data_IF_337621680360
#
_entry.id   IF_337621680360
#
_cell.length_a   1.000
_cell.length_b   1.000
_cell.length_c   1.000
_cell.angle_alpha   90.00
_cell.angle_beta   90.00
_cell.angle_gamma   90.00
#
_symmetry.space_group_name_H-M   'P 1'
#
loop_
_entity.id
_entity.type
_entity.pdbx_description
1 polymer ?
#
# COMPACT_ATOMS: atom_id res chain seq x y z
N UNK A 1 -19.66 -8.69 13.57
CA UNK A 1 -18.59 -7.28 13.02
C UNK A 1 -17.20 -7.20 13.12
N UNK A 2 -17.01 -7.74 14.14
CA UNK A 2 -15.57 -7.94 13.90
C UNK A 2 -14.62 -8.92 12.82
N UNK A 3 -15.06 -10.05 12.32
CA UNK A 3 -15.08 -10.75 11.22
C UNK A 3 -14.91 -9.78 9.93
N UNK A 4 -16.06 -9.27 10.37
CA UNK A 4 -16.38 -8.63 8.70
C UNK A 4 -15.33 -7.01 8.77
N UNK A 5 -14.58 -6.61 9.37
CA UNK A 5 -13.94 -5.61 9.78
C UNK A 5 -12.57 -6.14 8.98
N UNK A 6 -11.85 -7.65 9.51
CA UNK A 6 -10.53 -8.41 9.11
C UNK A 6 -10.79 -8.82 8.08
N UNK A 7 -11.95 -9.15 7.37
CA UNK A 7 -12.24 -9.12 6.04
C UNK A 7 -12.39 -8.45 4.95
N UNK A 8 -12.64 -6.84 5.75
CA UNK A 8 -12.76 -5.78 4.96
C UNK A 8 -11.08 -5.69 4.84
N UNK A 9 -10.41 -5.33 5.72
CA UNK A 9 -8.64 -5.41 6.03
C UNK A 9 -8.19 -6.15 4.81
N UNK A 10 -8.21 -7.23 4.51
CA UNK A 10 -7.94 -8.36 3.62
C UNK A 10 -7.99 -7.51 1.78
N UNK A 11 -9.52 -7.45 2.03
CA UNK A 11 -9.96 -6.81 0.57
C UNK A 11 -9.35 -5.50 0.49
N UNK A 12 -9.20 -4.20 1.61
CA UNK A 12 -8.66 -3.38 0.85
C UNK A 12 -7.12 -3.40 0.78
N UNK A 13 -6.60 -4.12 1.30
CA UNK A 13 -4.70 -4.04 1.50
C UNK A 13 -4.47 -5.15 0.77
N UNK A 14 -4.94 -6.17 0.30
CA UNK A 14 -4.01 -7.27 -0.69
C UNK A 14 -4.53 -7.97 -1.25
N UNK A 15 -5.90 -8.38 -1.74
CA UNK A 15 -6.41 -9.08 -2.59
C UNK A 15 -6.37 -8.65 -3.67
N UNK A 16 -7.28 -7.31 -4.00
CA UNK A 16 -7.56 -7.04 -5.20
C UNK A 16 -6.16 -6.87 -6.05
N UNK A 17 -4.54 -6.44 -5.48
CA UNK A 17 -3.66 -6.11 -5.87
C UNK A 17 -3.05 -7.66 -6.09
N UNK A 18 -2.73 -8.10 -5.28
CA UNK A 18 -2.04 -9.40 -5.65
C UNK A 18 -2.99 -10.40 -6.67
N UNK A 19 -4.10 -10.47 -6.77
CA UNK A 19 -4.63 -11.12 -7.90
C UNK A 19 -4.22 -10.45 -8.71
N UNK A 20 -4.23 -9.06 -9.39
CA UNK A 20 -3.84 -8.50 -10.44
C UNK A 20 -2.36 -8.76 -11.25
N UNK A 21 -1.23 -8.96 -10.19
CA UNK A 21 0.46 -9.09 -10.38
C UNK A 21 0.50 -10.20 -10.63
N UNK A 22 -0.42 -11.08 -9.76
CA UNK A 22 -0.39 -12.76 -10.86
C UNK A 22 -0.97 -13.17 -12.08
N UNK A 23 -1.99 -12.13 -12.75
CA UNK A 23 -1.95 -12.35 -13.59
C UNK A 23 -1.13 -11.57 -14.66
N UNK A 24 -0.87 -10.09 -14.11
CA UNK A 24 0.11 -9.09 -14.82
C UNK A 24 1.36 -9.80 -15.14
N UNK A 25 1.87 -10.91 -13.87
CA UNK A 25 2.94 -11.73 -14.41
C UNK A 25 4.82 -10.79 -13.73
N UNK A 26 4.17 -9.90 -13.67
CA UNK A 26 5.89 -8.80 -13.03
C UNK A 26 6.81 -9.81 -12.98
N UNK A 27 7.67 -10.11 -13.70
CA UNK A 27 8.95 -11.04 -13.49
C UNK A 27 9.99 -10.42 -12.64
N UNK A 28 10.24 -9.35 -12.09
CA UNK A 28 11.35 -8.58 -11.24
C UNK A 28 10.94 -8.34 -10.14
N UNK A 29 9.83 -8.57 -9.53
CA UNK A 29 9.31 -8.11 -8.17
C UNK A 29 10.57 -9.14 -6.90
N UNK A 30 11.07 -9.10 -5.87
CA UNK A 30 11.13 -9.79 -5.13
C UNK A 30 9.71 -10.00 -4.25
N UNK A 31 9.66 -10.90 -3.06
CA UNK A 31 8.28 -11.00 -2.41
C UNK A 31 8.14 -10.14 -1.62
N UNK A 32 8.94 -9.35 -0.79
CA UNK A 32 8.47 -7.94 -0.65
C UNK A 32 8.17 -6.56 -1.23
N UNK A 33 8.85 -6.51 -2.46
CA UNK A 33 8.10 -5.73 -3.46
C UNK A 33 7.06 -6.06 -4.26
N UNK A 34 6.40 -7.86 -4.02
CA UNK A 34 5.33 -8.51 -4.87
C UNK A 34 4.10 -7.44 -3.22
N UNK A 35 4.54 -8.15 -2.47
CA UNK A 35 3.67 -7.24 -1.27
C UNK A 35 3.26 -6.23 -0.98
N UNK A 36 4.68 -5.13 -1.60
CA UNK A 36 4.30 -3.36 -1.42
C UNK A 36 3.64 -3.22 -2.05
N UNK A 37 3.91 -4.17 -3.98
CA UNK A 37 2.64 -4.02 -5.02
C UNK A 37 1.65 -4.09 -4.47
N UNK A 38 1.36 -5.57 -4.04
CA UNK A 38 -0.20 -5.85 -3.98
C UNK A 38 -0.75 -4.62 -3.01
N UNK A 39 -0.12 -4.09 -2.04
CA UNK A 39 -1.33 -3.29 -1.26
C UNK A 39 -1.05 -1.85 -1.80
N UNK A 40 0.00 -1.31 -2.54
CA UNK A 40 -0.09 -0.45 -3.29
C UNK A 40 -1.75 -0.47 -4.48
N UNK A 41 -1.68 -1.39 -5.19
CA UNK A 41 -2.53 -1.97 -6.05
C UNK A 41 -3.75 -2.39 -5.43
N UNK A 42 -3.83 -3.03 -4.54
CA UNK A 42 -5.47 -3.06 -3.71
C UNK A 42 -6.03 -1.80 -3.37
N UNK A 43 -5.55 -0.69 -3.51
CA UNK A 43 -6.10 0.38 -2.96
C UNK A 43 -6.16 1.14 -4.41
N UNK A 44 -5.64 1.26 -5.29
CA UNK A 44 -5.86 1.77 -6.48
C UNK A 44 -7.17 1.13 -7.47
N UNK A 45 -6.97 -0.26 -7.83
CA UNK A 45 -8.27 -1.16 -7.59
C UNK A 45 -9.29 -1.15 -7.18
N UNK A 46 -9.82 -0.77 -5.52
CA UNK A 46 -10.73 -0.37 -5.24
C UNK A 46 -11.14 0.37 -5.51
N UNK A 47 -10.54 1.84 -5.25
CA UNK A 47 -10.52 3.27 -5.09
C UNK A 47 -11.50 3.12 -6.82
N UNK A 48 -10.84 2.57 -7.90
CA UNK A 48 -11.65 2.63 -9.18
C UNK A 48 -12.99 1.74 -9.22
N UNK A 49 -13.04 0.42 -8.46
CA UNK A 49 -14.52 -0.30 -8.61
C UNK A 49 -15.07 0.80 -7.67
N UNK A 50 -14.82 0.89 -6.81
CA UNK A 50 -16.07 1.87 -5.33
C UNK A 50 -16.01 2.97 -6.54
N UNK A 51 -15.69 3.74 -7.17
CA UNK A 51 -16.03 4.65 -7.96
C UNK A 51 -17.01 5.08 -8.97
N UNK A 52 -16.71 3.03 -9.77
CA UNK A 52 -17.49 3.21 -10.29
C UNK A 52 -19.45 2.56 -10.50
N UNK A 53 -19.37 1.80 -9.16
CA UNK A 53 -20.11 1.21 -8.37
C UNK A 53 -21.15 2.61 -8.05
N UNK A 54 -20.21 3.53 -7.38
CA UNK A 54 -21.30 4.51 -6.63
C UNK A 54 -21.39 5.18 -7.82
N UNK A 55 -20.95 5.64 -9.13
CA UNK A 55 -21.73 6.25 -10.43
C UNK A 55 -22.76 5.14 -11.06
N UNK A 56 -23.03 4.63 -10.68
CA UNK A 56 -23.89 3.47 -10.81
C UNK A 56 -24.83 3.39 -9.90
N UNK A 57 -24.71 4.16 -8.82
CA UNK A 57 -25.57 4.27 -7.79
C UNK A 57 -25.67 2.46 -6.81
N UNK A 58 -24.99 1.65 -7.49
CA UNK A 58 -25.04 -0.06 -6.65
C UNK A 58 -23.83 -0.19 -5.84
N UNK A 59 -23.05 1.07 -4.99
CA UNK A 59 -22.06 0.42 -4.58
C UNK A 59 -22.61 0.30 -2.86
N UNK A 60 -22.67 -0.92 -2.94
CA UNK A 60 -23.41 -1.41 -1.18
C UNK A 60 -22.94 -2.62 -0.88
N UNK A 61 -23.04 -3.34 0.42
CA UNK A 61 -22.61 -4.43 0.75
C UNK A 61 -23.37 -5.72 -0.21
N UNK A 62 -24.32 -5.81 -0.72
CA UNK A 62 -24.18 -6.94 -1.10
C UNK A 62 -23.49 -7.27 -3.32
N UNK A 63 -22.91 -5.55 -3.70
CA UNK A 63 -22.03 -5.76 -4.31
C UNK A 63 -20.81 -5.56 -3.76
N UNK A 64 -20.57 -5.16 -2.70
CA UNK A 64 -18.72 -5.43 -2.35
C UNK A 64 -18.75 -7.16 -1.92
N UNK A 65 -19.41 -7.86 -1.32
CA UNK A 65 -19.20 -9.10 -0.96
C UNK A 65 -19.05 -10.15 -2.32
N UNK A 66 -20.44 -9.60 -2.95
CA UNK A 66 -20.00 -10.26 -4.63
C UNK A 66 -18.47 -9.98 -5.09
N UNK A 67 -18.31 -8.86 -5.43
CA UNK A 67 -16.21 -8.99 -5.90
C UNK A 67 -16.13 -9.66 -5.09
N UNK A 68 -16.04 -9.55 -3.41
CA UNK A 68 -14.95 -10.36 -2.84
C UNK A 68 -15.23 -11.63 -2.97
N UNK A 69 -16.34 -12.48 -3.25
CA UNK A 69 -16.61 -13.62 -3.80
C UNK A 69 -15.45 -14.11 -4.78
N UNK A 70 -16.05 -13.22 -5.85
CA UNK A 70 -15.15 -13.54 -7.50
C UNK A 70 -14.19 -13.43 -6.98
N UNK A 71 -13.35 -13.05 -6.18
CA UNK A 71 -11.90 -12.05 -6.05
C UNK A 71 -11.18 -13.92 -5.27
N UNK A 72 -11.92 -14.44 -4.09
CA UNK A 72 -11.31 -15.48 -3.44
C UNK A 72 -11.92 -16.60 -4.41
N UNK A 73 -12.85 -16.59 -5.40
CA UNK A 73 -12.71 -17.77 -6.33
C UNK A 73 -11.33 -17.74 -7.23
N UNK A 74 -11.06 -16.34 -7.80
CA UNK A 74 -10.28 -16.31 -8.75
C UNK A 74 -8.48 -16.28 -7.68
N UNK A 75 -8.36 -16.30 -6.29
CA UNK A 75 -7.42 -17.07 -5.22
C UNK A 75 -7.22 -18.07 -5.50
N UNK A 76 -8.75 -19.03 -5.68
CA UNK A 76 -8.47 -20.14 -5.49
C UNK A 76 -8.38 -21.14 -6.18
N UNK A 77 -8.02 -20.65 -7.57
CA UNK A 77 -8.12 -20.92 -8.76
C UNK A 77 -6.68 -20.78 -9.38
N UNK A 78 -6.14 -19.54 -8.77
CA UNK A 78 -4.52 -19.54 -8.87
C UNK A 78 -3.63 -20.35 -7.66
N UNK A 79 -4.93 -20.50 -6.77
CA UNK A 79 -3.91 -21.83 -6.07
C UNK A 79 -4.06 -23.37 -6.26
N UNK A 80 -4.97 -24.11 -7.15
CA UNK A 80 -4.96 -25.17 -7.84
C UNK A 80 -4.12 -24.98 -8.61
N UNK A 81 -4.05 -23.58 -9.74
CA UNK A 81 -2.99 -23.73 -10.93
C UNK A 81 -1.05 -23.69 -10.43
N UNK A 82 -1.21 -24.11 -8.89
CA UNK A 82 0.12 -24.03 -8.34
C UNK A 82 0.81 -22.40 -8.78
N UNK A 83 -0.33 -21.26 -8.91
CA UNK A 83 0.49 -19.63 -9.28
C UNK A 83 0.85 -19.10 -8.07
N UNK A 84 0.79 -19.56 -6.95
CA UNK A 84 0.28 -18.38 -5.28
C UNK A 84 2.39 -18.34 -5.10
N UNK A 85 3.00 -19.78 -5.68
CA UNK A 85 3.85 -20.19 -4.82
C UNK A 85 4.94 -19.02 -5.53
N UNK A 86 5.43 -17.62 -5.04
CA UNK A 86 6.36 -17.19 -5.09
C UNK A 86 7.95 -17.82 -5.32
N UNK A 87 8.43 -17.92 -6.09
CA UNK A 87 9.79 -18.42 -6.10
C UNK A 87 11.22 -18.07 -5.87
N UNK A 88 10.47 -16.59 -4.98
CA UNK A 88 12.05 -16.06 -4.11
C UNK A 88 12.21 -16.45 -2.89
N UNK A 89 13.31 -17.22 -2.63
CA UNK A 89 14.37 -17.10 -1.49
C UNK A 89 14.33 -16.00 -1.00
N UNK A 90 14.24 -15.84 0.69
CA UNK A 90 14.35 -15.02 1.63
C UNK A 90 16.08 -15.02 1.41
N UNK A 91 17.01 -14.68 0.88
CA UNK A 91 18.15 -15.26 1.66
C UNK A 91 18.88 -13.95 2.37
N UNK A 92 19.42 -13.73 3.42
CA UNK A 92 20.23 -13.10 4.27
C UNK A 92 21.45 -13.50 4.21
N UNK A 93 22.48 -13.00 3.52
CA UNK A 93 24.01 -12.97 3.69
C UNK A 93 24.19 -12.87 4.80
N UNK A 94 24.20 -13.75 6.19
CA UNK A 94 24.79 -13.44 7.86
C UNK A 94 26.54 -14.52 7.93
N UNK A 95 27.16 -13.36 7.60
CA UNK A 95 28.78 -13.88 7.66
C UNK A 95 28.45 -14.62 9.43
N UNK A 96 29.26 -15.79 9.82
CA UNK A 96 30.10 -16.25 10.65
C UNK A 96 31.22 -15.68 11.54
N UNK A 97 32.03 -14.77 11.09
CA UNK A 97 32.78 -14.33 10.70
C UNK A 97 32.97 -13.06 12.03
N UNK A 98 33.45 -13.15 13.37
CA UNK A 98 33.29 -11.84 14.03
C UNK A 98 33.52 -10.30 13.59
N UNK A 99 34.70 -10.34 12.49
CA UNK A 99 35.09 -9.05 11.81
C UNK A 99 33.62 -8.24 10.97
N UNK A 100 33.20 -9.14 10.73
CA UNK A 100 31.70 -8.94 10.29
C UNK A 100 30.52 -8.45 10.46
N UNK A 101 30.67 -8.22 12.39
CA UNK A 101 29.68 -8.09 13.43
C UNK A 101 28.91 -6.46 12.91
N UNK A 102 29.21 -5.66 12.44
CA UNK A 102 28.89 -4.30 11.89
C UNK A 102 27.97 -4.89 10.65
N UNK A 103 28.28 -5.82 10.16
CA UNK A 103 27.80 -6.00 8.75
C UNK A 103 26.51 -6.88 8.99
N UNK A 104 26.72 -7.30 9.88
CA UNK A 104 25.35 -8.77 10.64
C UNK A 104 24.26 -7.54 11.23
N UNK A 105 24.89 -6.41 12.25
CA UNK A 105 24.28 -6.13 13.13
C UNK A 105 23.24 -4.95 12.28
N UNK A 106 23.44 -4.68 11.28
CA UNK A 106 22.60 -3.15 10.40
C UNK A 106 21.47 -4.12 9.63
N UNK A 107 21.41 -5.96 9.31
CA UNK A 107 20.03 -6.21 9.22
C UNK A 107 18.98 -6.57 10.04
N UNK A 108 19.54 -6.77 11.40
CA UNK A 108 18.81 -7.10 12.70
C UNK A 108 18.16 -6.21 12.94
N UNK A 109 19.32 -5.16 13.13
CA UNK A 109 18.12 -4.08 13.47
C UNK A 109 17.27 -3.12 12.75
N UNK A 110 17.47 -4.07 11.19
CA UNK A 110 16.77 -3.23 10.38
C UNK A 110 15.15 -4.29 10.41
N UNK A 111 15.41 -5.24 10.48
CA UNK A 111 14.45 -6.36 10.53
C UNK A 111 13.27 -6.11 11.97
N UNK A 112 14.36 -5.26 12.87
CA UNK A 112 13.40 -5.40 14.34
C UNK A 112 12.70 -4.18 14.16
N UNK A 113 12.84 -3.19 13.32
CA UNK A 113 12.85 -1.76 12.90
C UNK A 113 11.31 -2.26 12.32
N UNK A 114 11.51 -2.93 10.97
CA UNK A 114 9.97 -3.63 10.12
C UNK A 114 9.36 -4.11 11.15
N UNK A 115 9.08 -5.08 12.20
CA UNK A 115 8.71 -5.67 12.73
C UNK A 115 8.20 -4.73 14.12
N UNK A 116 9.08 -3.68 14.65
CA UNK A 116 8.36 -2.97 15.42
C UNK A 116 7.51 -1.58 14.37
N UNK A 117 7.15 -1.35 13.21
CA UNK A 117 6.49 -0.68 12.38
C UNK A 117 4.88 -1.50 12.73
N UNK A 118 5.10 -2.71 12.64
CA UNK A 118 3.92 -3.43 12.56
C UNK A 118 3.20 -3.21 13.80
N UNK A 119 3.88 -3.20 15.16
CA UNK A 119 3.54 -2.87 16.59
C UNK A 119 1.87 -2.29 16.46
N UNK A 120 2.51 -0.49 15.76
CA UNK A 120 1.53 0.33 15.66
C UNK A 120 0.34 -0.18 14.74
N UNK A 121 0.30 -0.85 14.03
CA UNK A 121 -1.06 -1.51 13.35
C UNK A 121 -2.19 -1.97 14.12
N UNK A 122 -1.28 -3.00 15.36
CA UNK A 122 -2.00 -3.86 15.97
C UNK A 122 -2.48 -2.98 17.27
N UNK A 123 -1.75 -2.13 17.84
CA UNK A 123 -2.02 -1.12 18.50
C UNK A 123 -2.94 -0.17 18.54
N UNK A 124 -3.12 0.01 16.90
CA UNK A 124 -4.31 0.81 16.30
C UNK A 124 -5.65 0.16 16.44
N UNK A 125 -5.42 -1.27 16.85
CA UNK A 125 -7.21 -1.80 16.53
C UNK A 125 -7.76 -1.48 17.76
N UNK A 126 -8.83 -1.49 17.09
CA UNK A 126 -10.09 -0.75 18.31
C UNK A 126 -10.14 0.85 18.32
N UNK A 127 -9.36 1.65 18.11
CA UNK A 127 -9.26 3.29 18.17
C UNK A 127 -10.36 4.00 17.20
N UNK A 128 -10.27 5.25 17.34
CA UNK A 128 -11.40 5.71 16.05
C UNK A 128 -10.30 6.79 15.92
N UNK A 129 -10.90 7.77 14.87
CA UNK A 129 -10.04 9.02 14.07
C UNK A 129 -9.94 9.94 15.09
N UNK A 130 -9.25 10.64 16.00
CA UNK A 130 -9.05 11.65 17.03
C UNK A 130 -8.73 12.84 16.18
N UNK A 131 -7.99 13.14 15.29
CA UNK A 131 -6.85 14.66 14.96
C UNK A 131 -8.26 15.23 13.62
N UNK A 132 -7.57 16.16 13.65
CA UNK A 132 -8.71 17.07 12.66
C UNK A 132 -8.85 16.65 11.36
N UNK A 133 -8.03 16.96 10.49
CA UNK A 133 -8.25 16.65 9.27
C UNK A 133 -8.60 14.91 9.36
N UNK A 134 -8.35 14.16 9.53
CA UNK A 134 -8.54 12.84 9.65
C UNK A 134 -9.87 12.61 10.15
N UNK A 135 -10.76 13.28 11.16
CA UNK A 135 -11.90 13.58 11.31
C UNK A 135 -12.81 14.59 10.41
N UNK A 136 -12.59 15.95 10.44
CA UNK A 136 -13.32 16.80 9.51
C UNK A 136 -13.22 16.53 8.39
N UNK A 137 -12.59 15.67 7.37
CA UNK A 137 -11.81 15.84 5.95
C UNK A 137 -12.03 14.47 5.48
N UNK A 138 -10.67 13.60 5.75
CA UNK A 138 -10.82 12.17 5.44
C UNK A 138 -12.02 11.24 5.54
N UNK A 139 -12.02 10.99 7.32
CA UNK A 139 -13.38 9.86 7.40
C UNK A 139 -14.60 10.57 6.99
N UNK A 140 -14.97 12.17 6.96
CA UNK A 140 -16.20 12.57 6.18
C UNK A 140 -16.62 12.03 5.14
N UNK A 141 -15.12 12.16 4.45
CA UNK A 141 -15.49 11.94 2.90
C UNK A 141 -15.62 10.02 2.82
N UNK A 142 -15.19 9.73 3.59
CA UNK A 142 -15.41 8.08 3.77
C UNK A 142 -16.74 7.67 3.89
N UNK A 143 -17.15 8.53 4.65
CA UNK A 143 -19.05 8.41 5.49
C UNK A 143 -19.80 8.76 3.91
N UNK A 144 -19.43 10.05 3.21
CA UNK A 144 -19.78 10.54 1.73
C UNK A 144 -19.73 8.97 0.48
N UNK A 145 -19.19 8.44 0.84
CA UNK A 145 -18.67 7.36 -0.52
C UNK A 145 -19.59 6.33 0.30
N UNK A 146 -19.60 5.96 1.23
CA UNK A 146 -20.13 4.81 2.15
C UNK A 146 -21.55 4.67 2.15
N UNK A 147 -22.25 6.23 1.92
CA UNK A 147 -23.50 6.52 1.46
C UNK A 147 -23.97 6.63 -0.20
N UNK A 148 -23.21 5.75 -0.95
CA UNK A 148 -22.93 5.98 -2.12
C UNK A 148 -23.24 7.44 -2.71
N UNK A 149 -22.72 8.42 -2.33
CA UNK A 149 -22.19 9.99 -2.83
C UNK A 149 -20.78 9.73 -3.18
N UNK A 150 -20.64 11.23 -4.19
CA UNK A 150 -19.65 11.44 -4.07
C UNK A 150 -18.91 12.96 -3.73
N UNK A 151 -18.04 12.59 -2.93
CA UNK A 151 -17.68 14.04 -1.71
C UNK A 151 -17.71 15.27 -2.60
N UNK A 152 -18.37 16.00 -2.59
CA UNK A 152 -18.32 17.59 -3.08
C UNK A 152 -17.30 18.63 -2.66
N UNK A 153 -17.56 18.59 -1.38
CA UNK A 153 -16.68 19.62 -0.67
C UNK A 153 -15.09 18.95 -0.33
N UNK A 154 -14.39 18.94 -1.15
CA UNK A 154 -13.16 18.38 -1.23
C UNK A 154 -11.79 19.12 -1.21
N UNK A 155 -12.04 20.11 -1.77
CA UNK A 155 -11.11 21.49 -1.65
C UNK A 155 -9.95 20.86 -2.94
N UNK A 156 -10.43 19.88 -3.76
CA UNK A 156 -8.95 19.51 -4.59
C UNK A 156 -8.78 18.05 -4.37
N UNK A 157 -8.97 18.25 -2.60
CA UNK A 157 -8.03 16.75 -2.19
C UNK A 157 -8.86 15.16 -3.27
N UNK A 158 -7.64 14.27 -3.66
CA UNK A 158 -8.11 13.30 -3.91
C UNK A 158 -8.74 12.17 -3.82
N UNK A 159 -9.74 11.50 -3.97
CA UNK A 159 -10.53 10.59 -2.91
C UNK A 159 -10.33 9.01 -3.06
N UNK A 160 -9.30 8.47 -2.96
CA UNK A 160 -8.42 7.13 -2.94
C UNK A 160 -8.36 6.72 -1.64
N UNK A 161 -7.84 7.40 -0.53
CA UNK A 161 -8.17 6.97 0.47
C UNK A 161 -9.31 6.59 1.37
N UNK A 162 -10.47 7.85 1.23
CA UNK A 162 -11.78 7.65 1.60
C UNK A 162 -12.69 6.78 1.27
N UNK A 163 -12.51 6.67 0.09
CA UNK A 163 -12.79 5.54 -0.70
C UNK A 163 -12.68 4.23 -0.42
N UNK A 164 -11.75 3.60 -0.52
CA UNK A 164 -11.05 2.54 0.21
C UNK A 164 -11.44 2.65 1.64
N UNK A 165 -11.51 3.15 2.66
CA UNK A 165 -11.93 3.38 3.91
C UNK A 165 -13.15 3.05 4.07
N UNK A 166 -14.04 3.26 2.99
CA UNK A 166 -15.54 3.61 2.93
C UNK A 166 -16.07 2.10 3.07
N UNK A 167 -14.96 1.16 2.18
CA UNK A 167 -15.35 -0.17 1.98
C UNK A 167 -15.42 -1.05 3.27
N UNK A 168 -13.86 -0.53 4.42
CA UNK A 168 -14.82 -0.88 6.11
C UNK A 168 -15.95 -0.87 6.16
N UNK A 169 -16.89 0.09 6.14
CA UNK A 169 -18.03 0.48 6.68
C UNK A 169 -18.99 0.19 6.08
N UNK A 170 -18.96 -0.71 4.44
CA UNK A 170 -19.83 -1.25 3.76
C UNK A 170 -19.78 -2.42 4.38
N UNK A 171 -19.20 -2.89 4.42
CA UNK A 171 -18.96 -4.79 4.64
C UNK A 171 -18.84 -4.98 6.47
N UNK A 172 -19.17 -3.98 7.17
CA UNK A 172 -19.27 -3.57 8.59
C UNK A 172 -20.52 -3.53 8.99
N UNK A 173 -21.88 -2.83 7.43
CA UNK A 173 -22.68 -2.30 7.44
C UNK A 173 -23.18 -0.78 8.25
N UNK A 174 -21.54 -0.36 8.66
CA UNK A 174 -22.02 0.99 9.78
C UNK A 174 -20.49 1.33 9.81
N UNK A 175 -20.85 2.86 9.09
CA UNK A 175 -19.62 3.84 9.35
C UNK A 175 -19.17 4.34 10.98
N UNK A 176 -20.43 4.31 11.84
CA UNK A 176 -20.06 4.54 13.60
C UNK A 176 -18.27 3.49 13.73
N UNK A 177 -18.41 2.05 13.41
CA UNK A 177 -16.97 1.28 13.86
C UNK A 177 -15.71 1.80 12.98
N UNK A 178 -15.28 2.88 13.15
CA UNK A 178 -14.06 3.42 12.17
C UNK A 178 -12.73 2.38 12.76
N UNK A 179 -12.35 1.07 13.46
CA UNK A 179 -11.26 1.08 13.36
C UNK A 179 -10.66 0.24 12.72
N UNK A 180 -11.78 -0.62 11.36
CA UNK A 180 -11.01 -0.99 10.56
C UNK A 180 -10.74 0.20 9.51
N UNK A 181 -11.12 1.17 8.79
CA UNK A 181 -10.43 2.41 8.44
C UNK A 181 -9.30 2.48 9.11
N UNK A 182 -9.36 3.05 10.59
CA UNK A 182 -7.72 3.71 10.86
C UNK A 182 -7.01 2.45 11.46
N UNK A 183 -6.91 1.40 11.33
CA UNK A 183 -6.28 0.61 11.73
C UNK A 183 -5.12 0.12 10.23
N UNK A 184 -5.55 0.76 9.49
CA UNK A 184 -4.64 0.68 7.84
C UNK A 184 -3.70 1.64 7.90
N UNK A 185 -3.90 2.68 8.61
CA UNK A 185 -2.70 3.73 8.43
C UNK A 185 -1.45 3.88 8.65
N UNK A 186 -1.21 2.96 9.94
CA UNK A 186 0.47 2.58 10.47
C UNK A 186 0.92 1.76 9.09
N UNK A 187 0.09 1.18 8.66
CA UNK A 187 0.65 0.09 7.47
C UNK A 187 1.32 0.84 6.22
N UNK A 188 0.86 2.36 6.02
CA UNK A 188 1.74 2.56 4.97
C UNK A 188 2.97 3.21 5.36
N UNK A 189 3.89 3.33 6.62
CA UNK A 189 4.95 3.43 7.40
C UNK A 189 5.84 2.43 7.04
N UNK A 190 5.02 1.23 7.75
CA UNK A 190 5.57 -0.23 7.03
C UNK A 190 5.69 -1.09 5.89
N UNK A 191 5.08 -0.11 4.94
CA UNK A 191 5.33 -0.47 3.78
C UNK A 191 6.16 0.31 2.97
N UNK A 192 6.51 1.52 3.65
CA UNK A 192 7.87 2.04 3.29
C UNK A 192 8.93 1.16 3.44
N UNK A 193 9.13 0.91 4.71
CA UNK A 193 10.02 0.28 4.87
C UNK A 193 10.38 -1.36 4.24
N UNK A 194 9.34 -2.21 4.07
CA UNK A 194 9.01 -2.77 3.34
C UNK A 194 9.98 -2.58 2.08
N UNK A 195 9.30 -1.97 1.60
CA UNK A 195 10.03 -1.25 0.24
C UNK A 195 11.00 -1.04 -0.39
N UNK A 196 11.92 0.11 0.95
CA UNK A 196 13.40 -0.08 1.17
C UNK A 196 14.23 -1.48 0.76
N UNK A 197 13.29 -2.44 2.08
CA UNK A 197 13.48 -3.90 2.43
C UNK A 197 14.15 -5.00 0.76
N UNK A 198 13.34 -4.38 0.16
CA UNK A 198 12.86 -4.98 -1.27
C UNK A 198 13.82 -4.46 -1.88
N UNK A 199 14.30 -3.04 -2.07
CA UNK A 199 15.52 -3.04 -2.53
C UNK A 199 17.06 -3.15 -2.06
N UNK A 200 17.15 -3.62 -0.59
CA UNK A 200 18.21 -4.27 -0.46
C UNK A 200 18.48 -5.76 -0.94
N UNK A 201 17.23 -6.46 -1.26
CA UNK A 201 17.04 -7.92 -1.50
C UNK A 201 17.70 -7.94 -3.08
N UNK A 202 17.04 -6.92 -3.63
CA UNK A 202 17.65 -6.82 -5.27
C UNK A 202 19.17 -5.94 -5.65
N UNK A 203 19.47 -5.27 -4.83
CA UNK A 203 19.99 -4.81 -5.51
C UNK A 203 21.32 -5.00 -4.39
N UNK A 204 21.46 -5.45 -3.51
CA UNK A 204 22.51 -5.87 -2.24
C UNK A 204 23.01 -4.43 -2.12
N UNK A 205 22.77 -3.40 -2.19
CA UNK A 205 23.17 -2.09 -1.68
C UNK A 205 22.76 -1.83 0.20
N UNK A 206 24.00 -1.98 1.04
CA UNK A 206 23.64 -1.59 2.27
C UNK A 206 22.81 -0.24 2.65
N UNK A 207 22.56 0.76 1.61
CA UNK A 207 22.27 2.38 2.29
C UNK A 207 20.46 1.75 2.03
N UNK A 208 20.32 0.95 1.32
CA UNK A 208 19.34 0.87 1.60
C UNK A 208 18.00 0.32 3.05
N UNK A 209 19.18 -0.31 3.80
CA UNK A 209 18.80 -0.66 5.14
C UNK A 209 19.07 0.17 6.03
N UNK A 210 20.59 1.83 5.69
CA UNK A 210 20.34 2.65 6.20
C UNK A 210 19.45 3.61 5.95
N UNK A 211 18.49 3.24 4.99
CA UNK A 211 17.71 4.59 4.89
C UNK A 211 16.27 3.65 5.90
N UNK A 212 16.24 2.53 6.09
CA UNK A 212 14.88 2.08 6.83
C UNK A 212 15.67 2.48 8.03
N UNK A 213 16.32 2.46 8.48
CA UNK A 213 16.54 2.42 10.10
C UNK A 213 16.72 4.19 10.25
N UNK A 214 17.06 5.02 9.50
CA UNK A 214 17.05 6.29 9.32
C UNK A 214 15.14 7.05 9.12
N UNK A 215 14.73 6.29 8.13
CA UNK A 215 13.41 7.05 7.91
C UNK A 215 13.06 6.17 9.31
N UNK A 216 13.24 5.22 10.24
CA UNK A 216 12.57 5.30 11.58
C UNK A 216 12.72 6.10 12.23
N UNK A 217 13.82 6.51 12.31
CA UNK A 217 14.48 7.23 13.48
C UNK A 217 13.29 8.56 13.28
N UNK A 218 13.43 8.86 11.97
CA UNK A 218 12.56 10.44 11.70
C UNK A 218 11.30 9.82 12.03
N UNK A 219 10.62 8.86 11.79
CA UNK A 219 8.74 8.72 11.96
C UNK A 219 8.80 8.56 13.31
N UNK A 220 10.42 7.79 14.51
CA UNK A 220 9.80 7.80 15.85
C UNK A 220 10.17 9.54 16.11
N UNK A 221 11.16 10.05 16.25
CA UNK A 221 11.13 11.49 16.50
C UNK A 221 10.05 12.52 15.74
N UNK A 222 9.48 12.46 15.23
CA UNK A 222 8.97 13.80 14.37
C UNK A 222 7.48 13.33 14.21
N UNK A 223 7.09 11.93 13.54
CA UNK A 223 5.74 11.96 13.44
C UNK A 223 4.66 10.80 13.81
N UNK A 224 5.25 10.15 15.25
CA UNK A 224 4.68 9.24 15.83
C UNK A 224 3.52 9.57 16.04
N UNK A 225 2.98 10.58 16.48
CA UNK A 225 1.37 10.88 16.53
C UNK A 225 1.30 10.83 15.82
N UNK A 226 1.93 11.13 14.19
CA UNK A 226 0.60 11.08 13.00
C UNK A 226 0.53 9.41 12.25
N UNK A 227 1.57 8.53 12.55
CA UNK A 227 1.69 7.36 12.01
C UNK A 227 0.02 7.04 12.37
N UNK A 228 -0.80 6.54 12.97
CA UNK A 228 -1.95 5.71 13.39
C UNK A 228 -3.15 6.93 13.17
N UNK A 229 -2.47 8.55 13.16
CA UNK A 229 -4.20 9.67 13.43
C UNK A 229 -5.11 9.73 12.28
N UNK A 230 -4.90 8.73 10.77
CA UNK A 230 -5.74 9.44 9.47
C UNK A 230 -4.95 10.15 8.72
N UNK A 231 -3.67 10.93 9.02
CA UNK A 231 -3.35 11.66 7.92
C UNK A 231 -2.90 11.11 6.97
N UNK A 232 -3.18 11.00 5.65
CA UNK A 232 -2.80 10.36 4.90
C UNK A 232 -1.41 10.87 3.81
N UNK A 233 -0.82 11.64 4.64
CA UNK A 233 0.42 11.89 4.41
C UNK A 233 1.76 10.85 4.31
N UNK A 234 1.66 9.54 5.20
CA UNK A 234 2.27 8.58 5.01
C UNK A 234 1.75 7.88 3.95
N UNK A 235 0.62 7.83 3.26
CA UNK A 235 0.25 6.80 2.18
C UNK A 235 0.52 7.69 0.81
N UNK A 236 0.81 8.86 0.48
CA UNK A 236 0.92 9.44 -0.56
C UNK A 236 2.38 9.07 -0.52
N UNK A 237 3.22 9.31 0.58
CA UNK A 237 4.53 9.25 0.79
C UNK A 237 4.94 7.83 0.02
N UNK A 238 4.44 6.47 0.72
CA UNK A 238 4.27 5.48 0.51
C UNK A 238 4.23 5.05 -0.95
N UNK A 239 3.09 5.30 -1.64
CA UNK A 239 2.60 5.03 -3.00
C UNK A 239 3.42 5.82 -3.91
N UNK A 240 4.35 6.91 -3.44
CA UNK A 240 5.35 7.56 -3.86
C UNK A 240 6.71 6.77 -4.17
N UNK A 241 6.89 6.22 -2.96
CA UNK A 241 7.74 5.38 -2.70
C UNK A 241 8.42 4.60 -3.76
N UNK A 242 6.85 3.70 -3.83
CA UNK A 242 6.30 2.51 -4.03
C UNK A 242 6.37 2.81 -6.02
N UNK A 243 6.52 4.13 -6.60
CA UNK A 243 6.88 4.58 -7.76
C UNK A 243 8.15 4.59 -8.23
N UNK A 244 9.16 4.95 -7.52
CA UNK A 244 10.52 5.36 -7.26
C UNK A 244 10.82 3.73 -6.96
N UNK A 245 10.44 2.73 -6.28
CA UNK A 245 11.00 1.69 -6.13
C UNK A 245 10.64 1.15 -7.56
N UNK A 246 9.78 1.12 -8.67
CA UNK A 246 9.03 0.11 -9.64
C UNK A 246 10.24 0.68 -10.50
N UNK A 247 10.51 2.06 -10.49
CA UNK A 247 11.66 2.78 -11.38
C UNK A 247 12.65 2.49 -11.10
N UNK A 248 13.35 2.29 -9.95
CA UNK A 248 14.70 1.63 -9.18
C UNK A 248 15.06 -0.48 -9.69
N UNK A 249 13.68 -0.95 -9.86
CA UNK A 249 13.91 -2.18 -10.13
C UNK A 249 13.72 -2.69 -11.87
N UNK A 250 13.10 -1.23 -12.47
CA UNK A 250 13.30 -1.42 -14.01
C UNK A 250 14.72 -1.54 -14.66
N UNK A 251 14.74 -2.69 -15.42
CA UNK A 251 16.05 -2.30 -16.38
C UNK A 251 15.81 -1.34 -17.34
N UNK A 252 17.20 -0.60 -17.19
CA UNK A 252 16.36 0.83 -17.94
C UNK A 252 17.07 0.63 -19.61
N UNK A 253 18.00 -0.39 -19.85
CA UNK A 253 18.79 -0.68 -20.74
C UNK A 253 17.34 -1.22 -21.83
N UNK A 254 16.49 -2.19 -20.94
CA UNK A 254 15.43 -2.77 -21.90
C UNK A 254 13.83 -2.91 -21.08
N UNK A 255 13.55 -1.49 -21.28
CA UNK A 255 12.54 -2.24 -20.00
C UNK A 255 10.94 -2.32 -20.44
N UNK A 256 11.14 -3.37 -19.65
CA UNK A 256 9.76 -4.47 -20.04
C UNK A 256 8.90 -3.22 -20.06
N UNK A 257 8.10 -3.28 -21.35
CA UNK A 257 6.08 -2.94 -21.46
C UNK A 257 5.77 -3.02 -19.67
N UNK A 258 5.20 -4.26 -19.04
CA UNK A 258 5.12 -4.22 -18.09
C UNK A 258 5.73 -3.38 -16.54
N UNK A 259 6.89 -3.44 -16.52
CA UNK A 259 7.95 -2.34 -15.77
C UNK A 259 6.99 -0.96 -15.68
N UNK A 260 6.97 -0.47 -17.04
CA UNK A 260 6.60 0.33 -17.06
C UNK A 260 5.57 0.88 -16.78
N UNK A 261 4.42 0.18 -17.29
CA UNK A 261 2.86 0.26 -16.90
C UNK A 261 2.82 0.20 -15.03
N UNK A 262 3.66 -0.62 -14.38
CA UNK A 262 3.61 -0.19 -13.12
C UNK A 262 4.20 0.93 -12.42
N UNK A 263 5.14 1.57 -13.30
CA UNK A 263 5.84 3.23 -12.44
C UNK A 263 4.78 3.64 -12.20
N UNK A 264 4.27 3.43 -13.91
CA UNK A 264 2.70 4.63 -13.91
C UNK A 264 1.56 4.52 -13.07
N UNK A 265 0.81 3.20 -12.61
CA UNK A 265 0.29 2.74 -11.85
C UNK A 265 0.38 3.32 -10.41
N UNK A 266 1.51 3.39 -10.10
CA UNK A 266 2.33 3.86 -8.89
C UNK A 266 2.25 5.21 -8.33
N UNK A 267 2.49 6.03 -9.66
CA UNK A 267 2.64 7.27 -10.04
C UNK A 267 1.13 7.94 -9.83
N UNK A 268 0.09 7.28 -10.51
CA UNK A 268 -1.18 7.70 -10.93
C UNK A 268 -2.27 7.18 -9.16
N UNK A 269 -1.61 6.20 -8.66
CA UNK A 269 -2.20 5.86 -7.30
C UNK A 269 -1.74 6.95 -5.64
N UNK A 270 -0.23 7.56 -6.31
CA UNK A 270 0.29 8.58 -5.88
C UNK A 270 -0.13 10.05 -5.56
N UNK A 271 -0.70 10.34 -7.06
CA UNK A 271 -1.52 11.47 -7.35
C UNK A 271 -3.11 11.27 -6.76
N UNK A 272 -3.79 10.47 -6.70
CA UNK A 272 -4.93 10.30 -6.43
C UNK A 272 -4.76 10.11 -4.65
N UNK A 273 -4.14 9.35 -3.97
CA UNK A 273 -3.61 9.96 -2.50
C UNK A 273 -4.06 10.98 -1.84
N UNK A 274 -2.99 11.87 -2.32
CA UNK A 274 -3.02 13.36 -2.03
C UNK A 274 -2.71 14.09 -3.25
N UNK A 275 -2.70 15.83 -3.35
CA UNK A 275 -2.01 16.27 -4.37
C UNK A 275 -0.67 16.25 -4.50
N UNK A 276 0.17 16.49 -3.68
CA UNK A 276 1.73 15.97 -3.66
C UNK A 276 2.06 15.15 -4.77
N UNK A 277 1.35 14.40 -4.63
CA UNK A 277 1.75 12.71 -5.67
C UNK A 277 1.61 13.25 -7.15
N UNK A 278 0.71 14.04 -7.20
CA UNK A 278 0.71 14.55 -9.28
C UNK A 278 2.20 15.21 -9.42
N UNK A 279 3.14 15.38 -8.59
CA UNK A 279 4.83 15.47 -8.93
C UNK A 279 5.22 13.82 -9.13
N UNK A 280 5.16 13.25 -8.58
CA UNK A 280 5.20 11.67 -9.00
C UNK A 280 4.69 11.14 -9.69
N UNK A 281 3.61 11.75 -10.73
CA UNK A 281 3.23 11.44 -12.17
C UNK A 281 4.05 11.77 -12.60
N UNK A 282 4.19 13.02 -12.37
CA UNK A 282 4.75 13.78 -13.67
C UNK A 282 6.11 13.44 -13.94
N UNK A 283 6.80 13.60 -13.04
CA UNK A 283 8.21 12.90 -12.72
C UNK A 283 8.16 11.59 -12.98
N UNK A 284 7.28 10.40 -13.39
CA UNK A 284 7.16 9.32 -13.76
C UNK A 284 6.96 9.44 -15.56
N UNK A 285 6.15 10.34 -16.01
CA UNK A 285 6.06 11.10 -17.44
C UNK A 285 7.36 10.59 -17.42
N UNK A 286 7.70 12.13 -17.21
CA UNK A 286 9.22 12.73 -17.44
C UNK A 286 10.51 11.33 -17.79
N UNK A 287 10.03 10.43 -16.92
CA UNK A 287 11.46 9.22 -16.61
C UNK A 287 11.28 8.33 -17.74
N UNK A 288 9.57 8.07 -18.09
CA UNK A 288 9.46 7.05 -19.46
C UNK A 288 9.87 7.98 -20.75
N UNK A 289 9.72 9.27 -20.79
CA UNK A 289 10.06 10.06 -22.45
C UNK A 289 11.84 10.05 -22.33
N UNK A 290 12.84 9.95 -20.75
CA UNK A 290 13.80 9.85 -20.77
C UNK A 290 14.68 8.41 -21.36
N UNK A 291 13.62 7.44 -21.39
CA UNK A 291 14.28 6.01 -21.38
C UNK A 291 13.53 6.04 -23.09
N UNK A 292 13.13 7.27 -24.24
CA UNK A 292 12.81 6.74 -25.23
C UNK A 292 14.14 7.94 -26.32
N UNK A 293 14.97 8.15 -25.33
CA UNK A 293 16.18 8.86 -25.90
C UNK A 293 17.05 8.14 -25.93
#
# INVERSE_FOLDING_TARGET
MTAFAIVSFFQIVFIPGFIFLKFFRLKNSSIAGTIAYSFSLSLLINYLTIYHLTLAGIYTSPAAYTILIIELILLIYLALKKKLVSTGKLYFPLSSDFRSFPKNIIPIISAAAIMGSFYFFFSSYGDVFTHWDAVFSWNRWAIDWYLNDIPYLTYLYPQLIPANWSLSYIMMGSHIFQFAAKSIMPLFASFILITYFSLYLKKKNMAFLISILFFSAMALLYSLPYIDSGYVDFASAFLSIAAFHAILVTNTENPARKDIIIVFLMGAAAALAKQAGLIILIFSIFWFIWLMV
#
